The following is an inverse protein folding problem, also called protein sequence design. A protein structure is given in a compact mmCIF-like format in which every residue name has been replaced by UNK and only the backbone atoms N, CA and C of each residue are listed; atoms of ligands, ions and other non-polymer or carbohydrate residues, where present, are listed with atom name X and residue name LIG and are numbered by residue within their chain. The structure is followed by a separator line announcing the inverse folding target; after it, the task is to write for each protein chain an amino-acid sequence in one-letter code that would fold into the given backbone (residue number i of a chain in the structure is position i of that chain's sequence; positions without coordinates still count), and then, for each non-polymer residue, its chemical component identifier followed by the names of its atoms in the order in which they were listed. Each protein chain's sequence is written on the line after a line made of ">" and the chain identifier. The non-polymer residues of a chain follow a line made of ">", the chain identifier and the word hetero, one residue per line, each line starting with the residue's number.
data_IF_292741629538
#
_entry.id   IF_292741629538
#
_cell.length_a   1.000
_cell.length_b   1.000
_cell.length_c   1.000
_cell.angle_alpha   90.00
_cell.angle_beta   90.00
_cell.angle_gamma   90.00
#
_symmetry.space_group_name_H-M   'P 1'
#
loop_
_entity.id
_entity.type
_entity.pdbx_description
1 polymer ?
#
# COMPACT_ATOMS: atom_id res chain seq x y z
N UNK A 1 9.19 9.77 13.97
CA UNK A 1 9.47 8.96 12.13
C UNK A 1 8.19 8.51 12.30
N UNK A 2 7.79 8.63 10.93
CA UNK A 2 6.22 8.10 10.67
C UNK A 2 6.13 6.64 10.63
N UNK A 3 6.33 5.36 10.85
CA UNK A 3 5.68 4.18 10.18
C UNK A 3 4.55 3.51 10.88
N UNK A 4 3.80 2.89 9.66
CA UNK A 4 2.44 1.81 9.64
C UNK A 4 3.09 0.91 9.52
N UNK A 5 2.88 -0.10 10.58
CA UNK A 5 3.32 -1.56 10.69
C UNK A 5 1.35 -3.03 10.01
N UNK A 6 1.86 -3.15 9.39
CA UNK A 6 0.49 -4.21 8.75
C UNK A 6 1.37 -5.47 8.97
N UNK A 7 0.28 -6.90 8.91
CA UNK A 7 0.42 -7.83 8.83
C UNK A 7 0.01 -8.24 7.02
N UNK A 8 -0.93 -7.23 6.28
CA UNK A 8 -1.30 -7.73 5.34
C UNK A 8 -1.61 -6.36 4.34
N UNK A 9 -0.25 -5.59 4.32
CA UNK A 9 -0.67 -4.32 3.50
C UNK A 9 -1.80 -3.57 3.65
N UNK A 10 -2.75 -3.37 2.58
CA UNK A 10 -3.92 -2.36 2.91
C UNK A 10 -5.11 -3.58 2.26
N UNK A 11 -5.13 -4.03 3.44
CA UNK A 11 -6.39 -5.14 3.64
C UNK A 11 -7.94 -4.34 3.41
N UNK A 12 -7.98 -3.32 4.59
CA UNK A 12 -8.87 -2.83 5.32
C UNK A 12 -9.03 -1.56 5.51
N UNK A 13 -10.42 -0.89 5.54
CA UNK A 13 -10.75 0.55 5.74
C UNK A 13 -9.66 0.71 7.13
N UNK A 14 -9.41 0.73 8.07
CA UNK A 14 -8.92 1.19 9.26
C UNK A 14 -7.81 1.25 9.30
N UNK A 15 -6.87 0.23 8.28
CA UNK A 15 -5.64 0.33 8.17
C UNK A 15 -5.44 1.43 7.02
N UNK A 16 -6.47 2.12 5.81
CA UNK A 16 -6.03 3.06 4.91
C UNK A 16 -6.55 4.47 5.74
N UNK A 17 -7.68 4.32 6.47
CA UNK A 17 -7.38 5.54 7.72
C UNK A 17 -5.93 5.48 8.66
N UNK A 18 -6.01 5.22 9.37
CA UNK A 18 -4.78 5.23 9.67
C UNK A 18 -3.25 5.79 8.97
N UNK A 19 -3.62 4.96 7.70
CA UNK A 19 -2.11 5.54 6.54
C UNK A 19 -2.50 7.21 5.63
N UNK A 20 -3.54 7.43 6.11
CA UNK A 20 -4.30 9.02 5.50
C UNK A 20 -4.06 10.00 6.94
N UNK A 21 -4.28 9.82 7.92
CA UNK A 21 -3.91 10.27 9.23
C UNK A 21 -2.15 10.33 9.62
N UNK A 22 -1.31 9.40 9.30
CA UNK A 22 -0.10 9.02 9.39
C UNK A 22 0.17 10.16 8.27
N UNK A 23 0.27 10.24 7.03
CA UNK A 23 -0.04 11.20 5.82
C UNK A 23 0.19 12.60 6.53
N UNK A 24 -0.90 12.87 7.23
CA UNK A 24 -1.51 14.22 7.18
C UNK A 24 -1.99 15.04 6.13
N UNK A 25 -2.23 14.61 4.72
CA UNK A 25 -2.86 14.89 3.39
C UNK A 25 -3.25 13.95 2.62
N UNK A 26 -3.85 14.49 1.69
CA UNK A 26 -4.80 13.50 0.92
C UNK A 26 -3.98 12.35 0.30
N UNK A 27 -4.34 11.13 -0.31
CA UNK A 27 -3.89 10.97 -1.34
C UNK A 27 -3.06 11.36 -2.82
N UNK A 28 -4.10 12.18 -3.18
CA UNK A 28 -3.70 12.77 -4.45
C UNK A 28 -2.40 13.93 -4.05
N UNK A 29 -2.03 14.02 -2.99
CA UNK A 29 -0.74 15.01 -2.40
C UNK A 29 0.21 14.42 -2.51
N UNK A 30 0.20 13.26 -2.52
CA UNK A 30 1.24 12.23 -2.36
C UNK A 30 1.75 10.96 -2.87
N UNK A 31 3.11 10.95 -3.25
CA UNK A 31 3.66 9.88 -4.23
C UNK A 31 3.66 8.35 -3.39
N UNK A 32 3.64 7.27 -4.34
CA UNK A 32 3.62 5.86 -3.87
C UNK A 32 4.84 5.11 -4.70
N UNK A 33 5.55 4.55 -3.68
CA UNK A 33 6.37 3.72 -4.73
C UNK A 33 6.03 1.99 -3.66
N UNK A 34 5.96 0.89 -4.81
CA UNK A 34 5.55 -0.19 -3.99
C UNK A 34 6.76 -1.18 -4.32
N UNK A 35 7.11 -1.62 -3.40
CA UNK A 35 8.63 -2.24 -3.56
C UNK A 35 8.49 -3.53 -3.45
N UNK A 36 8.20 -4.69 -3.91
CA UNK A 36 7.92 -6.05 -4.47
C UNK A 36 8.57 -6.94 -3.95
N UNK A 37 9.92 -6.38 -3.71
CA UNK A 37 11.13 -7.20 -3.58
C UNK A 37 10.64 -8.77 -2.81
N UNK A 38 10.60 -8.48 -1.51
CA UNK A 38 10.15 -9.70 -0.71
C UNK A 38 9.43 -10.81 -1.33
N UNK A 39 8.09 -10.37 -2.46
CA UNK A 39 7.78 -11.60 -2.46
C UNK A 39 8.47 -12.39 -3.66
N UNK A 40 9.39 -11.81 -4.55
CA UNK A 40 10.30 -12.62 -5.15
C UNK A 40 10.85 -14.26 -4.68
N UNK A 41 11.43 -14.00 -3.72
CA UNK A 41 10.97 -15.43 -3.07
C UNK A 41 10.05 -16.32 -2.48
N UNK A 42 9.25 -15.79 -2.65
CA UNK A 42 7.68 -16.97 -2.68
C UNK A 42 7.62 -17.34 -4.38
N UNK A 43 7.29 -18.99 -3.93
CA UNK A 43 6.90 -19.51 -4.79
C UNK A 43 4.74 -20.09 -4.97
N UNK A 44 4.56 -20.34 -6.23
CA UNK A 44 3.46 -20.13 -6.42
C UNK A 44 2.43 -19.14 -6.79
N UNK A 45 1.24 -18.80 -6.11
CA UNK A 45 0.21 -17.59 -6.83
C UNK A 45 0.68 -16.83 -5.63
N UNK A 46 0.79 -15.40 -6.72
CA UNK A 46 0.95 -14.22 -6.53
C UNK A 46 -0.17 -13.09 -6.57
N UNK A 47 -1.57 -13.40 -6.70
CA UNK A 47 -2.42 -12.84 -6.70
C UNK A 47 -2.66 -11.67 -5.43
N UNK A 48 -2.00 -12.60 -4.30
CA UNK A 48 -2.54 -11.55 -2.85
C UNK A 48 -1.37 -10.30 -3.31
N UNK A 49 -0.77 -10.13 -4.09
CA UNK A 49 0.39 -9.16 -4.12
C UNK A 49 0.11 -8.10 -5.39
N UNK A 50 -0.57 -8.74 -6.00
CA UNK A 50 -1.29 -8.20 -7.37
C UNK A 50 -2.89 -7.25 -6.67
N UNK A 51 -3.70 -8.45 -5.81
CA UNK A 51 -4.75 -7.39 -4.82
C UNK A 51 -4.66 -6.38 -3.70
N UNK A 52 -3.12 -6.53 -3.21
CA UNK A 52 -2.32 -5.54 -2.31
C UNK A 52 -2.15 -4.34 -3.17
N UNK A 53 -1.25 -4.76 -4.09
CA UNK A 53 -1.17 -3.66 -5.30
C UNK A 53 -2.53 -2.70 -5.72
N UNK A 54 -3.18 -3.27 -6.24
CA UNK A 54 -4.42 -2.72 -6.80
C UNK A 54 -5.18 -2.11 -5.46
N UNK A 55 -4.97 -2.25 -4.34
CA UNK A 55 -5.95 -1.88 -2.98
C UNK A 55 -5.30 -0.60 -2.95
N UNK A 56 -3.88 -0.44 -3.29
CA UNK A 56 -3.02 0.77 -2.85
C UNK A 56 -3.36 1.75 -4.37
N UNK A 57 -3.25 1.21 -5.34
CA UNK A 57 -3.80 2.11 -6.72
C UNK A 57 -5.03 2.51 -6.55
N UNK A 58 -6.53 1.92 -5.96
CA UNK A 58 -7.64 2.78 -5.70
C UNK A 58 -7.17 3.79 -4.73
N UNK A 59 -6.50 4.20 -3.74
CA UNK A 59 -6.58 5.14 -3.11
C UNK A 59 -6.47 6.53 -4.00
N UNK A 60 -5.49 6.60 -5.48
CA UNK A 60 -5.30 7.34 -6.07
C UNK A 60 -4.28 8.23 -5.66
N UNK A 61 -2.95 7.72 -5.59
CA UNK A 61 -1.86 8.54 -5.13
C UNK A 61 -1.72 9.57 -6.47
N UNK A 62 -0.88 10.94 -6.18
CA UNK A 62 -0.43 11.99 -7.25
C UNK A 62 0.57 10.87 -8.15
N UNK A 63 1.24 10.07 -7.94
CA UNK A 63 2.09 9.04 -8.50
C UNK A 63 1.99 7.64 -7.82
N UNK A 64 2.38 6.52 -8.96
CA UNK A 64 2.32 5.29 -8.22
C UNK A 64 3.22 4.33 -9.15
N UNK A 65 4.29 4.17 -8.71
CA UNK A 65 5.88 3.76 -8.89
C UNK A 65 5.70 2.20 -8.24
#
# INVERSE_FOLDING_TARGET
>A
MKLLLTSCGNANKSIEKALLELLGKPFKKANLTFVPTAANVNEGDKSWLLNDMNNFKKLGFASFD
#
